data_IF_784817037524
#
_entry.id   IF_784817037524
#
_cell.length_a   1.000
_cell.length_b   1.000
_cell.length_c   1.000
_cell.angle_alpha   90.00
_cell.angle_beta   90.00
_cell.angle_gamma   90.00
#
_symmetry.space_group_name_H-M   'P 1'
#
loop_
_entity.id
_entity.type
_entity.pdbx_description
1 polymer ?
#
# COMPACT_ATOMS: atom_id res chain seq x y z
N UNK A 1 -5.11 -7.41 -14.97
CA UNK A 1 -4.53 -6.79 -14.06
C UNK A 1 -4.34 -5.26 -13.68
N UNK A 2 -3.48 -4.36 -14.34
CA UNK A 2 -3.54 -3.67 -13.65
C UNK A 2 -4.87 -2.07 -13.58
N UNK A 3 -6.22 -2.89 -14.35
CA UNK A 3 -7.47 -2.57 -13.86
C UNK A 3 -7.94 -2.12 -12.19
N UNK A 4 -6.92 -3.45 -11.36
CA UNK A 4 -6.89 -3.24 -10.34
C UNK A 4 -6.51 -2.03 -9.27
N UNK A 5 -5.58 -1.31 -10.02
CA UNK A 5 -5.19 -0.22 -9.83
C UNK A 5 -5.67 0.90 -10.20
N UNK A 6 -5.95 0.99 -11.53
CA UNK A 6 -6.82 2.43 -11.75
C UNK A 6 -8.03 2.06 -11.33
N UNK A 7 -9.06 1.18 -10.91
CA UNK A 7 -10.21 1.36 -10.11
C UNK A 7 -9.79 2.01 -8.60
N UNK A 8 -8.53 1.48 -8.05
CA UNK A 8 -8.32 1.59 -7.16
C UNK A 8 -8.42 3.65 -7.21
N UNK A 9 -7.32 4.21 -7.92
CA UNK A 9 -7.24 5.69 -8.23
C UNK A 9 -8.65 6.27 -8.38
N UNK A 10 -9.42 5.91 -9.16
CA UNK A 10 -10.83 6.08 -9.84
C UNK A 10 -11.93 5.97 -8.65
N UNK A 11 -11.81 4.83 -7.75
CA UNK A 11 -12.78 5.38 -6.35
C UNK A 11 -12.18 6.32 -5.43
N UNK A 12 -11.31 6.39 -5.50
CA UNK A 12 -10.51 6.99 -4.47
C UNK A 12 -10.87 8.85 -4.63
N UNK A 13 -10.57 8.76 -6.12
CA UNK A 13 -10.55 10.23 -6.67
C UNK A 13 -12.16 10.24 -6.73
N UNK A 14 -12.79 9.50 -7.68
CA UNK A 14 -14.18 10.60 -7.32
C UNK A 14 -15.26 10.06 -5.94
N UNK A 15 -14.65 9.46 -4.74
CA UNK A 15 -14.99 9.59 -3.71
C UNK A 15 -14.89 11.20 -2.85
N UNK A 16 -13.64 11.65 -2.94
CA UNK A 16 -13.04 12.67 -2.29
C UNK A 16 -13.16 14.26 -3.21
N UNK A 17 -12.64 13.64 -4.47
CA UNK A 17 -12.90 14.80 -5.91
C UNK A 17 -10.80 15.11 -5.37
N UNK A 18 -10.42 14.50 -5.20
CA UNK A 18 -8.68 14.63 -5.02
C UNK A 18 -8.44 13.16 -5.31
N UNK A 19 -7.11 13.17 -5.14
CA UNK A 19 -6.38 12.00 -4.45
C UNK A 19 -5.86 11.70 -2.97
N UNK A 20 -6.27 11.13 -2.08
CA UNK A 20 -5.86 10.67 -1.02
C UNK A 20 -4.96 10.24 -0.48
N UNK A 21 -4.61 10.53 0.39
CA UNK A 21 -3.51 9.75 1.07
C UNK A 21 -3.17 7.98 1.09
N UNK A 22 -4.49 7.32 0.75
CA UNK A 22 -4.25 6.06 -0.05
C UNK A 22 -3.89 6.28 -1.51
N UNK A 23 -4.51 6.87 -2.50
CA UNK A 23 -3.50 6.68 -3.69
C UNK A 23 -2.32 7.42 -4.07
N UNK A 24 -2.05 8.13 -2.89
CA UNK A 24 -0.58 8.81 -2.55
C UNK A 24 0.20 7.79 -2.31
N UNK A 25 0.10 7.26 -1.47
CA UNK A 25 0.68 5.83 -0.95
C UNK A 25 1.02 4.56 -1.88
N UNK A 26 -0.07 4.91 -2.11
CA UNK A 26 -0.08 3.31 -3.61
C UNK A 26 1.20 3.94 -4.37
N UNK A 27 0.98 5.48 -5.10
CA UNK A 27 2.02 6.02 -5.81
C UNK A 27 2.97 5.86 -5.12
N UNK A 28 3.69 6.41 -3.98
CA UNK A 28 4.88 6.49 -3.48
C UNK A 28 5.42 4.38 -3.48
N UNK A 29 4.44 3.83 -3.16
CA UNK A 29 4.59 2.37 -3.53
C UNK A 29 5.68 1.71 -4.70
N UNK A 30 4.70 2.22 -5.93
CA UNK A 30 4.95 2.03 -7.39
C UNK A 30 6.18 2.62 -7.63
N UNK A 31 6.59 4.21 -7.18
CA UNK A 31 7.88 4.48 -7.42
C UNK A 31 9.00 4.33 -7.04
N UNK A 32 9.02 3.30 -5.54
CA UNK A 32 9.88 2.39 -4.56
C UNK A 32 9.84 0.93 -4.92
N UNK A 33 9.51 0.76 -6.13
CA UNK A 33 9.70 -0.98 -6.66
C UNK A 33 10.92 -0.77 -7.37
N UNK A 34 11.62 -1.76 -6.97
CA UNK A 34 12.87 -2.43 -7.30
C UNK A 34 12.98 -3.85 -8.17
N UNK A 35 12.92 -3.88 -9.17
CA UNK A 35 13.19 -5.44 -10.04
C UNK A 35 14.46 -6.04 -9.59
N UNK A 36 14.27 -7.06 -8.90
CA UNK A 36 15.74 -7.76 -8.02
C UNK A 36 16.64 -8.50 -9.40
N UNK A 37 18.00 -8.29 -9.15
CA UNK A 37 18.40 -8.92 -10.39
C UNK A 37 18.72 -10.57 -9.95
N UNK A 38 18.69 -11.15 -8.76
CA UNK A 38 19.53 -12.31 -8.25
C UNK A 38 18.28 -13.26 -8.20
N UNK A 39 17.01 -12.67 -7.99
CA UNK A 39 15.23 -13.34 -8.47
C UNK A 39 14.50 -12.67 -9.36
N UNK A 40 13.80 -13.31 -9.39
CA UNK A 40 11.99 -13.23 -10.23
C UNK A 40 11.30 -12.73 -9.74
N UNK A 41 11.36 -11.36 -9.37
CA UNK A 41 10.65 -10.29 -8.40
C UNK A 41 10.67 -8.54 -8.25
N UNK A 42 10.21 -8.29 -8.01
CA UNK A 42 9.78 -7.17 -7.36
C UNK A 42 9.61 -6.67 -5.92
N UNK A 43 10.82 -5.92 -5.49
CA UNK A 43 10.64 -5.27 -3.93
C UNK A 43 10.86 -3.78 -3.87
N UNK A 44 10.42 -3.83 -2.69
CA UNK A 44 10.45 -2.14 -2.23
C UNK A 44 11.76 -2.02 -2.09
N UNK A 45 12.65 -0.65 -2.59
CA UNK A 45 13.84 0.35 -1.96
C UNK A 45 13.56 1.12 -0.83
N UNK A 46 13.02 0.21 -0.13
CA UNK A 46 13.39 0.93 1.65
C UNK A 46 13.85 2.34 2.16
N UNK A 47 14.69 2.83 1.47
CA UNK A 47 15.42 4.09 1.46
C UNK A 47 14.84 5.11 0.55
N UNK A 48 14.24 4.16 -0.88
CA UNK A 48 13.33 5.31 -1.49
C UNK A 48 12.56 5.78 -0.72
N UNK A 49 11.54 4.85 -0.32
CA UNK A 49 10.03 4.63 0.36
C UNK A 49 10.17 5.81 1.16
N UNK A 50 11.54 5.41 2.37
CA UNK A 50 11.35 6.29 3.48
C UNK A 50 11.30 7.69 3.37
N UNK A 51 12.13 8.40 2.02
CA UNK A 51 12.55 9.42 1.87
C UNK A 51 11.15 10.21 1.02
N UNK A 52 10.54 9.37 -0.34
CA UNK A 52 9.03 9.67 -0.73
C UNK A 52 8.06 9.77 0.46
N UNK A 53 8.36 9.27 1.48
CA UNK A 53 7.07 9.37 2.68
C UNK A 53 7.84 10.18 3.64
N UNK A 54 8.96 11.11 3.85
CA UNK A 54 9.24 12.00 4.69
C UNK A 54 8.55 13.22 3.77
N UNK A 55 8.73 12.84 2.29
CA UNK A 55 8.51 14.58 1.68
C UNK A 55 6.76 14.18 1.47
N UNK A 56 6.02 13.37 1.24
CA UNK A 56 4.92 13.07 1.42
C UNK A 56 4.00 13.67 2.58
N UNK A 57 4.66 13.32 3.83
CA UNK A 57 4.42 14.17 4.90
C UNK A 57 3.95 16.23 4.72
N UNK A 58 4.28 16.40 3.79
CA UNK A 58 4.70 17.93 3.72
C UNK A 58 3.40 18.43 2.53
N UNK A 59 2.78 17.39 2.21
CA UNK A 59 1.79 17.43 0.74
C UNK A 59 0.66 16.69 1.23
N UNK A 60 0.75 15.69 1.44
CA UNK A 60 -0.30 14.97 2.16
C UNK A 60 -1.95 15.26 2.23
N UNK A 61 -2.97 14.51 1.86
CA UNK A 61 -4.00 14.66 1.91
C UNK A 61 -4.99 13.92 2.42
N UNK A 62 -5.26 14.07 3.65
CA UNK A 62 -5.66 13.37 4.84
C UNK A 62 -4.65 12.17 5.18
N UNK A 63 -4.48 11.72 6.52
CA UNK A 63 -3.56 10.76 6.87
C UNK A 63 -4.33 9.87 8.29
N UNK A 64 -3.96 9.03 8.85
CA UNK A 64 -4.54 8.39 9.88
C UNK A 64 -3.12 8.25 10.91
N UNK A 65 -3.55 8.03 12.33
CA UNK A 65 -2.76 8.35 13.75
C UNK A 65 -1.35 7.49 13.36
N UNK A 66 -1.53 6.10 12.92
CA UNK A 66 -0.42 5.04 12.77
C UNK A 66 0.49 5.84 11.33
N UNK A 67 0.04 6.69 10.32
CA UNK A 67 1.10 7.51 9.26
C UNK A 67 1.64 8.33 9.96
N UNK A 68 0.64 9.08 10.67
CA UNK A 68 1.35 10.32 11.18
C UNK A 68 2.57 9.68 12.62
N UNK A 69 2.30 8.50 13.45
CA UNK A 69 3.45 7.77 14.00
C UNK A 69 4.07 7.66 13.50
N UNK A 70 5.01 7.64 12.50
CA UNK A 70 6.28 7.93 11.66
C UNK A 70 7.13 9.07 11.35
N UNK A 71 6.66 9.86 11.90
CA UNK A 71 7.32 11.07 11.95
C UNK A 71 8.00 11.24 13.27
N UNK A 72 9.43 11.43 13.23
CA UNK A 72 10.07 11.51 14.12
C UNK A 72 10.70 10.03 15.51
N UNK A 73 10.19 10.32 16.46
CA UNK A 73 10.16 9.17 17.42
C UNK A 73 9.01 8.29 17.59
N UNK A 74 8.97 7.23 17.24
CA UNK A 74 7.54 6.96 16.90
C UNK A 74 7.15 6.53 18.41
N UNK A 75 5.60 6.70 18.69
CA UNK A 75 5.11 6.54 19.78
C UNK A 75 4.36 4.74 20.04
N UNK A 76 5.16 3.97 21.19
CA UNK A 76 4.90 2.96 21.03
C UNK A 76 3.27 2.12 20.85
N UNK A 77 2.77 2.92 21.62
CA UNK A 77 1.01 3.12 21.73
C UNK A 77 0.34 2.76 20.64
N UNK A 78 0.74 3.96 19.75
CA UNK A 78 -0.24 4.07 18.98
C UNK A 78 0.72 3.19 17.16
N UNK A 79 1.94 2.96 17.53
CA UNK A 79 2.49 1.61 16.69
C UNK A 79 1.65 0.20 16.94
N UNK A 80 1.59 -0.50 18.03
CA UNK A 80 0.93 -1.61 18.52
C UNK A 80 -0.52 -1.39 18.46
N UNK A 81 -0.75 -0.41 18.41
CA UNK A 81 -2.82 0.19 18.76
C UNK A 81 -3.46 -0.01 17.63
N UNK A 82 -3.23 1.20 17.37
CA UNK A 82 -3.68 1.82 15.55
C UNK A 82 -3.49 1.05 14.36
N UNK A 83 -4.40 0.79 13.75
CA UNK A 83 -4.40 0.20 12.49
C UNK A 83 -4.39 1.39 11.53
N UNK A 84 -3.47 1.09 9.94
CA UNK A 84 -3.44 1.86 9.20
C UNK A 84 -4.52 1.32 8.18
N UNK A 85 -5.63 2.32 8.00
CA UNK A 85 -6.69 2.00 7.05
C UNK A 85 -6.19 2.06 5.12
N UNK A 86 -4.49 2.77 5.10
CA UNK A 86 -3.94 3.49 3.94
C UNK A 86 -3.64 1.81 3.72
N UNK A 87 -2.90 0.96 3.98
CA UNK A 87 -2.48 -0.37 3.63
C UNK A 87 -2.79 -1.25 2.61
N UNK A 88 -4.06 -1.02 1.95
CA UNK A 88 -4.47 -1.48 1.00
C UNK A 88 -3.78 -0.79 -0.61
N UNK A 89 -4.12 0.35 -0.21
CA UNK A 89 -3.49 1.37 -1.21
C UNK A 89 -1.96 0.67 -1.98
N UNK A 90 -0.97 0.24 -0.82
CA UNK A 90 -0.11 -0.18 -0.72
C UNK A 90 0.30 -1.59 -1.43
N UNK A 91 -0.70 -2.39 -0.81
CA UNK A 91 -0.46 -3.44 -1.04
C UNK A 91 -0.68 -4.17 -2.45
N UNK A 92 -1.91 -3.13 -3.13
CA UNK A 92 -2.60 -3.37 -4.09
C UNK A 92 -0.94 -3.38 -5.24
N UNK A 93 -0.23 -2.30 -5.41
CA UNK A 93 0.74 -2.42 -6.17
C UNK A 93 1.77 -3.49 -5.94
N UNK A 94 1.73 -4.23 -5.25
CA UNK A 94 2.81 -5.30 -4.81
C UNK A 94 2.01 -6.49 -4.79
N UNK A 95 1.22 -6.90 -4.95
CA UNK A 95 0.07 -8.21 -5.99
C UNK A 95 0.16 -8.07 -6.89
N UNK A 96 0.07 -6.68 -7.72
CA UNK A 96 0.39 -6.36 -9.35
C UNK A 96 1.31 -6.76 -9.64
N UNK A 97 2.97 -6.32 -9.45
CA UNK A 97 4.07 -6.90 -9.65
C UNK A 97 4.85 -7.87 -9.63
N UNK A 98 4.26 -8.41 -8.48
CA UNK A 98 5.08 -9.74 -8.20
C UNK A 98 4.21 -11.03 -8.14
N UNK A 99 4.70 -12.17 -9.11
CA UNK A 99 4.12 -13.35 -9.87
C UNK A 99 4.63 -14.38 -8.77
N UNK A 100 5.43 -14.27 -7.92
CA UNK A 100 5.58 -14.66 -6.85
C UNK A 100 4.99 -14.94 -5.42
N UNK A 101 4.12 -15.59 -5.08
CA UNK A 101 3.54 -15.57 -3.33
C UNK A 101 4.35 -15.31 -2.39
N UNK A 102 5.77 -15.92 -2.45
CA UNK A 102 6.29 -15.98 -1.18
C UNK A 102 7.16 -14.59 -1.21
N UNK A 103 7.60 -14.16 -2.25
CA UNK A 103 8.07 -12.73 -2.54
C UNK A 103 7.09 -11.52 -2.14
N UNK A 104 5.68 -11.56 -2.38
CA UNK A 104 4.70 -10.58 -1.49
C UNK A 104 4.68 -10.89 -0.69
N UNK A 105 4.16 -11.93 -0.53
CA UNK A 105 3.69 -12.21 1.32
C UNK A 105 5.04 -11.31 2.16
N UNK A 106 6.25 -11.75 1.68
CA UNK A 106 7.61 -11.16 2.13
C UNK A 106 7.48 -9.29 2.44
N UNK A 107 6.78 -8.68 1.06
CA UNK A 107 7.11 -7.52 0.82
C UNK A 107 5.50 -7.03 1.58
N UNK A 108 4.81 -7.61 1.69
CA UNK A 108 3.23 -7.41 2.29
C UNK A 108 3.70 -7.12 3.89
N UNK A 109 4.57 -8.06 4.51
CA UNK A 109 4.27 -8.18 6.00
C UNK A 109 5.35 -6.62 6.26
N UNK A 110 6.68 -6.86 5.59
CA UNK A 110 7.44 -5.73 6.06
C UNK A 110 7.01 -3.86 5.53
N UNK A 111 6.17 -4.00 4.31
CA UNK A 111 4.86 -2.57 4.33
C UNK A 111 4.35 -2.35 5.28
N UNK A 112 3.29 -3.34 5.40
CA UNK A 112 2.49 -3.78 7.13
C UNK A 112 3.07 -2.76 8.48
N UNK A 113 4.66 -3.68 8.35
CA UNK A 113 5.06 -3.59 9.82
C UNK A 113 5.89 -1.87 9.57
N UNK A 114 6.06 -1.35 8.54
CA UNK A 114 6.57 -0.05 8.03
C UNK A 114 5.70 0.79 8.52
N UNK A 115 4.23 0.58 8.91
CA UNK A 115 3.39 1.92 9.35
C UNK A 115 2.80 1.40 10.89
N UNK A 116 2.34 0.10 10.96
CA UNK A 116 1.81 -0.08 12.11
C UNK A 116 2.42 -1.55 12.55
N UNK A 117 2.33 -2.28 13.56
CA UNK A 117 2.51 -3.63 14.20
C UNK A 117 1.17 -4.06 14.95
N UNK A 118 0.08 -3.39 14.29
CA UNK A 118 -0.99 -4.15 15.13
C UNK A 118 -1.77 -5.51 14.07
N UNK A 119 -1.53 -6.16 15.05
CA UNK A 119 -1.46 -8.07 14.81
C UNK A 119 -3.18 -7.95 13.57
N UNK A 120 -4.08 -7.08 13.90
CA UNK A 120 -5.39 -7.69 12.90
C UNK A 120 -5.02 -6.85 11.72
N UNK A 121 -4.58 -5.62 12.01
CA UNK A 121 -3.94 -4.76 10.11
C UNK A 121 -2.86 -5.84 9.78
N UNK A 122 -2.38 -6.78 10.08
CA UNK A 122 -1.23 -7.86 9.83
C UNK A 122 -1.79 -8.91 9.15
N UNK A 123 -2.67 -9.42 10.07
CA UNK A 123 -3.57 -11.00 9.62
C UNK A 123 -4.61 -10.72 8.39
N UNK A 124 -5.24 -8.93 8.48
CA UNK A 124 -6.44 -8.85 7.50
C UNK A 124 -5.37 -8.34 6.07
N UNK A 125 -4.25 -7.71 6.06
CA UNK A 125 -3.64 -7.31 4.96
C UNK A 125 -3.05 -8.53 4.77
N UNK A 126 -2.91 -9.79 5.26
CA UNK A 126 -1.73 -10.81 4.18
C UNK A 126 -3.19 -11.43 4.08
N UNK A 127 -3.94 -11.74 4.28
CA UNK A 127 -5.43 -12.39 4.08
C UNK A 127 -5.97 -12.04 2.48
N UNK A 128 -5.94 -10.75 2.37
CA UNK A 128 -6.34 -9.87 1.70
C UNK A 128 -5.33 -9.88 0.36
N UNK A 129 -4.05 -9.80 0.40
CA UNK A 129 -2.94 -9.75 -0.52
C UNK A 129 -3.20 -11.38 -1.46
N UNK A 130 -3.67 -12.55 -0.69
CA UNK A 130 -3.63 -13.97 -1.03
C UNK A 130 -4.61 -14.14 -1.59
N UNK A 131 -5.79 -13.33 -1.13
CA UNK A 131 -6.59 -13.39 -2.04
C UNK A 131 -6.85 -12.96 -3.49
N UNK A 132 -6.24 -11.25 -3.23
CA UNK A 132 -6.05 -10.92 -4.58
C UNK A 132 -4.90 -11.41 -5.57
N UNK A 133 -3.98 -12.05 -4.94
CA UNK A 133 -3.09 -12.73 -5.35
C UNK A 133 -3.59 -13.85 -6.50
N UNK A 134 -4.46 -14.71 -5.88
CA UNK A 134 -5.04 -15.78 -6.28
C UNK A 134 -6.53 -15.19 -7.52
N UNK A 135 -6.94 -14.17 -7.42
CA UNK A 135 -8.13 -13.44 -8.28
C UNK A 135 -7.27 -12.95 -9.11
N UNK A 136 -6.34 -12.43 -9.40
CA UNK A 136 -5.27 -12.09 -10.53
C UNK A 136 -4.54 -12.79 -11.28
N UNK A 137 -3.98 -13.96 -10.61
CA UNK A 137 -3.66 -14.89 -11.65
C UNK A 137 -4.03 -15.44 -11.61
N UNK A 138 -5.33 -15.99 -11.43
CA UNK A 138 -5.96 -17.34 -11.81
C UNK A 138 -6.02 -17.47 -13.70
N UNK A 139 -6.14 -17.61 -14.39
CA UNK A 139 -5.85 -17.70 -15.79
C UNK A 139 -7.17 -18.62 -16.48
N UNK A 140 -8.09 -19.17 -15.41
CA UNK A 140 -9.07 -19.33 -16.13
C UNK A 140 -10.48 -19.18 -16.10
N UNK A 141 -10.24 -17.94 -16.02
CA UNK A 141 -11.83 -16.84 -15.54
C UNK A 141 -12.06 -17.16 -14.02
N UNK A 142 -13.18 -15.85 -13.53
CA UNK A 142 -13.78 -16.18 -12.54
C UNK A 142 -14.62 -17.53 -12.37
N UNK A 143 -14.99 -18.02 -12.95
CA UNK A 143 -16.20 -19.30 -13.29
C UNK A 143 -15.07 -20.42 -12.04
N UNK A 144 -13.71 -20.51 -12.34
CA UNK A 144 -12.99 -21.37 -11.68
C UNK A 144 -12.77 -21.10 -10.38
N UNK A 145 -12.90 -19.88 -9.82
CA UNK A 145 -12.47 -19.52 -8.72
C UNK A 145 -13.68 -19.68 -7.63
N UNK A 146 -14.15 -21.03 -6.82
CA UNK A 146 -15.29 -20.03 -5.75
C UNK A 146 -14.81 -20.22 -4.60
N UNK A 147 -15.74 -19.14 -3.81
CA UNK A 147 -15.44 -18.46 -2.33
C UNK A 147 -15.21 -19.89 -1.97
N UNK A 148 -15.48 -21.22 -2.06
CA UNK A 148 -15.11 -22.32 -1.13
C UNK A 148 -13.54 -22.17 -1.04
N UNK A 149 -13.15 -22.59 -2.50
CA UNK A 149 -11.72 -22.86 -2.87
C UNK A 149 -10.85 -21.53 -2.11
N UNK A 150 -11.18 -20.89 -2.09
CA UNK A 150 -10.37 -19.19 -1.33
C UNK A 150 -10.14 -19.43 -0.16
N UNK A 151 -11.21 -19.38 0.40
CA UNK A 151 -11.87 -19.89 1.80
C UNK A 151 -10.26 -21.20 2.62
N UNK A 152 -10.82 -22.12 1.50
CA UNK A 152 -9.85 -23.32 2.30
C UNK A 152 -8.29 -23.24 1.66
N UNK A 153 -7.95 -22.84 0.82
CA UNK A 153 -6.20 -22.41 0.50
C UNK A 153 -5.99 -21.50 1.45
N UNK A 154 -6.47 -20.17 1.43
CA UNK A 154 -6.57 -19.23 3.15
C UNK A 154 -6.46 -19.97 4.63
N UNK A 155 -7.28 -20.53 4.92
CA UNK A 155 -7.41 -21.39 6.31
C UNK A 155 -6.21 -22.26 5.98
N UNK A 156 -5.67 -23.02 4.91
CA UNK A 156 -4.45 -23.78 4.83
C UNK A 156 -3.36 -22.77 5.02
N UNK A 157 -3.47 -22.00 4.27
CA UNK A 157 -1.89 -21.14 4.88
C UNK A 157 -1.70 -20.33 6.34
N UNK A 158 -3.11 -19.73 6.92
CA UNK A 158 -2.93 -19.36 8.17
C UNK A 158 -2.50 -20.34 8.93
N UNK A 159 -2.82 -21.72 9.16
CA UNK A 159 -2.98 -23.23 10.01
C UNK A 159 -1.12 -23.38 9.62
N UNK A 160 -0.69 -23.07 8.62
CA UNK A 160 1.19 -23.02 8.32
C UNK A 160 1.54 -21.99 8.81
N UNK A 161 0.82 -20.65 8.67
CA UNK A 161 1.70 -19.87 9.27
C UNK A 161 2.26 -19.28 10.39
N UNK A 162 3.41 -20.31 10.69
CA UNK A 162 4.56 -20.09 12.38
C UNK A 162 4.49 -19.25 12.66
N UNK A 163 4.27 -18.78 13.69
CA UNK A 163 5.15 -17.55 14.83
C UNK A 163 6.14 -17.91 15.04
N UNK A 164 6.67 -18.72 14.84
CA UNK A 164 8.31 -18.85 15.85
C UNK A 164 8.96 -18.59 14.32
N UNK A 165 8.96 -19.01 13.06
CA UNK A 165 9.54 -18.66 11.72
C UNK A 165 9.28 -16.93 11.87
N UNK A 166 8.13 -16.51 11.64
CA UNK A 166 7.30 -15.06 11.51
C UNK A 166 8.55 -14.24 12.58
N UNK A 167 8.37 -14.54 13.87
CA UNK A 167 9.29 -13.96 14.29
C UNK A 167 10.80 -13.83 14.29
N UNK A 168 11.40 -15.05 13.62
CA UNK A 168 12.92 -15.09 13.75
C UNK A 168 12.91 -13.82 12.30
N UNK A 169 12.20 -14.03 11.33
CA UNK A 169 12.26 -14.03 10.12
C UNK A 169 12.20 -12.25 9.89
N UNK A 170 11.17 -11.44 10.90
CA UNK A 170 10.46 -10.63 10.84
C UNK A 170 10.87 -9.10 12.21
N UNK A 171 11.23 -9.96 13.08
CA UNK A 171 11.70 -9.24 14.64
C UNK A 171 12.43 -7.48 13.87
N UNK A 172 13.03 -7.41 13.23
CA UNK A 172 14.07 -6.61 12.61
C UNK A 172 13.48 -5.60 11.82
N UNK A 173 12.34 -5.77 11.50
CA UNK A 173 11.65 -5.14 10.50
C UNK A 173 9.96 -4.35 11.38
N UNK A 174 10.28 -4.70 12.44
CA UNK A 174 9.45 -3.74 13.64
C UNK A 174 10.09 -2.46 13.66
N UNK A 175 9.03 -1.38 14.42
CA UNK A 175 9.64 0.02 14.03
C UNK A 175 9.94 -0.08 15.91
N UNK A 176 9.30 -0.85 16.68
CA UNK A 176 8.85 -0.82 18.48
C UNK A 176 9.78 -2.07 18.28
N UNK A 177 10.81 -2.51 19.15
CA UNK A 177 10.80 -4.02 19.48
C UNK A 177 9.99 -4.73 20.06
N UNK A 178 9.55 -6.06 19.54
CA UNK A 178 8.78 -6.89 20.10
C UNK A 178 8.49 -7.14 21.79
N UNK A 179 9.70 -6.42 22.61
CA UNK A 179 9.91 -6.75 23.99
C UNK A 179 9.24 -5.81 24.41
N UNK A 180 8.79 -4.62 23.83
CA UNK A 180 7.88 -3.54 23.89
C UNK A 180 6.88 -3.52 24.09
N UNK A 181 6.04 -5.01 23.44
CA UNK A 181 4.79 -4.67 23.05
C UNK A 181 3.80 -5.06 24.28
N UNK A 182 2.71 -4.62 24.39
CA UNK A 182 2.18 -4.36 25.97
C UNK A 182 1.25 -5.63 26.09
N UNK A 183 1.48 -6.65 26.61
CA UNK A 183 1.28 -7.93 26.52
C UNK A 183 2.12 -8.97 26.00
N UNK A 184 1.56 -10.09 26.40
CA UNK A 184 2.34 -11.30 25.63
C UNK A 184 2.19 -11.43 24.04
N UNK A 185 3.23 -10.61 23.41
CA UNK A 185 3.22 -10.75 21.72
C UNK A 185 2.89 -12.17 20.98
N UNK A 186 3.52 -13.05 21.51
CA UNK A 186 3.49 -14.53 21.15
C UNK A 186 1.95 -15.11 21.67
N UNK A 187 1.25 -14.99 22.26
CA UNK A 187 0.10 -15.37 23.13
C UNK A 187 -1.13 -14.54 22.04
N UNK A 188 -0.81 -13.12 21.58
CA UNK A 188 -1.57 -12.37 21.12
C UNK A 188 -1.42 -12.59 19.54
N UNK A 189 -0.63 -12.98 18.90
CA UNK A 189 -0.68 -13.25 17.78
C UNK A 189 -1.18 -14.58 17.67
N UNK A 190 -0.96 -15.96 18.22
CA UNK A 190 -1.35 -17.04 18.24
C UNK A 190 -3.64 -16.85 17.84
N UNK A 191 -3.48 -15.55 18.85
CA UNK A 191 -4.71 -15.71 19.61
C UNK A 191 -5.52 -14.97 18.12
N UNK A 192 -4.98 -13.92 17.25
CA UNK A 192 -4.98 -13.58 16.09
C UNK A 192 -5.21 -14.28 15.16
N UNK A 193 -4.46 -14.90 14.88
CA UNK A 193 -4.41 -16.29 14.10
C UNK A 193 -5.79 -17.17 14.31
N UNK A 194 -5.85 -17.24 15.38
CA UNK A 194 -7.22 -18.08 15.76
C UNK A 194 -8.43 -17.43 15.07
N UNK A 195 -8.52 -16.07 15.79
CA UNK A 195 -9.53 -15.22 15.32
C UNK A 195 -9.62 -14.97 13.66
N UNK A 196 -8.60 -14.91 13.04
CA UNK A 196 -9.04 -14.78 11.65
C UNK A 196 -9.26 -16.54 10.80
N UNK A 197 -9.19 -17.53 11.45
CA UNK A 197 -9.72 -18.40 11.40
C UNK A 197 -11.17 -19.05 11.89
N UNK A 198 -11.42 -18.45 12.54
CA UNK A 198 -12.96 -18.36 13.75
C UNK A 198 -13.41 -17.17 12.49
N UNK A 199 -12.98 -16.05 11.48
CA UNK A 199 -14.08 -15.13 10.91
C UNK A 199 -13.93 -16.15 9.37
N UNK A 200 -12.96 -16.60 8.72
CA UNK A 200 -13.02 -17.60 8.20
C UNK A 200 -14.12 -19.04 8.02
N UNK A 201 -14.59 -19.20 9.04
CA UNK A 201 -15.69 -20.37 9.12
C UNK A 201 -16.88 -19.61 9.23
N UNK A 202 -17.22 -18.54 10.11
CA UNK A 202 -18.34 -18.13 10.15
C UNK A 202 -19.08 -16.91 9.42
N UNK A 203 -17.83 -16.31 8.45
CA UNK A 203 -17.69 -15.24 7.31
C UNK A 203 -18.83 -13.94 8.15
N UNK A 204 -19.34 -14.02 9.52
CA UNK A 204 -19.82 -13.51 9.82
C UNK A 204 -19.86 -11.92 11.08
N UNK A 205 -18.04 -11.90 10.70
CA UNK A 205 -17.24 -11.07 11.84
C UNK A 205 -17.14 -9.71 11.43
N UNK A 206 -17.50 -9.18 12.04
CA UNK A 206 -17.16 -7.56 12.17
C UNK A 206 -15.91 -7.21 12.24
N UNK A 207 -14.51 -7.94 12.83
CA UNK A 207 -13.36 -7.92 12.97
C UNK A 207 -12.88 -7.39 11.45
N UNK A 208 -12.85 -8.38 10.45
CA UNK A 208 -12.01 -8.44 9.43
C UNK A 208 -12.91 -8.06 8.30
N UNK A 209 -13.46 -6.87 8.48
CA UNK A 209 -14.79 -5.70 7.62
C UNK A 209 -14.59 -5.95 6.42
N UNK A 210 -13.06 -5.63 5.81
CA UNK A 210 -12.69 -5.68 4.52
C UNK A 210 -12.59 -7.21 3.85
N UNK A 211 -12.02 -8.13 4.63
CA UNK A 211 -12.06 -9.71 4.78
C UNK A 211 -12.90 -10.20 4.43
N UNK A 212 -14.51 -9.87 5.38
CA UNK A 212 -15.64 -10.68 4.87
C UNK A 212 -16.15 -9.67 3.60
N UNK A 213 -16.04 -8.89 3.58
CA UNK A 213 -16.68 -7.93 2.12
C UNK A 213 -16.01 -8.29 0.95
N UNK A 214 -14.68 -8.60 0.89
CA UNK A 214 -14.09 -9.29 -0.40
C UNK A 214 -14.54 -10.37 -0.66
N UNK A 215 -15.05 -11.74 -0.41
CA UNK A 215 -16.07 -13.05 -0.18
C UNK A 215 -17.09 -12.48 -0.80
N UNK A 216 -18.27 -11.70 0.11
CA UNK A 216 -19.39 -10.95 -0.94
C UNK A 216 -19.13 -10.67 -1.53
N UNK A 217 -18.48 -9.79 -2.29
CA UNK A 217 -18.14 -9.80 -3.93
C UNK A 217 -17.40 -10.56 -4.68
N UNK A 218 -16.66 -11.42 -4.10
CA UNK A 218 -16.55 -12.81 -5.18
C UNK A 218 -18.41 -13.69 -5.22
N UNK A 219 -19.14 -13.39 -4.34
CA UNK A 219 -20.28 -14.15 -4.73
C UNK A 219 -21.27 -12.97 -5.90
N UNK A 220 -20.86 -11.92 -6.10
CA UNK A 220 -21.59 -10.88 -6.66
C UNK A 220 -22.09 -9.72 -6.18
N UNK A 221 -21.69 -9.78 -4.77
CA UNK A 221 -22.86 -8.67 -3.74
C UNK A 221 -21.67 -7.51 -4.46
N UNK A 222 -22.21 -5.65 -4.61
CA UNK A 222 -21.56 -5.00 -4.53
C UNK A 222 -20.96 -4.67 -3.16
N UNK A 223 -19.64 -4.37 -3.35
CA UNK A 223 -18.71 -3.86 -2.27
C UNK A 223 -18.62 -2.58 -1.08
N UNK A 224 -18.94 -2.90 -0.29
CA UNK A 224 -19.16 -2.24 0.73
C UNK A 224 -17.51 -0.90 1.22
N UNK A 225 -16.56 -1.72 1.40
CA UNK A 225 -15.59 -0.95 1.84
C UNK A 225 -14.89 -0.80 0.28
N UNK A 226 -13.80 -0.13 0.78
CA UNK A 226 -12.77 0.34 -0.67
C UNK A 226 -12.53 -0.73 -1.37
N UNK A 227 -12.06 -1.88 -1.01
CA UNK A 227 -11.12 -3.06 -1.15
C UNK A 227 -12.76 -3.72 -2.34
N UNK A 228 -13.85 -4.00 -1.79
CA UNK A 228 -14.84 -4.27 -2.08
C UNK A 228 -15.49 -4.15 -3.42
N UNK A 229 -15.62 -2.34 -3.25
CA UNK A 229 -15.84 -1.63 -4.44
C UNK A 229 -14.91 -1.59 -5.38
N UNK A 230 -13.38 -1.12 -5.33
CA UNK A 230 -12.53 -1.38 -6.72
C UNK A 230 -12.71 -3.10 -7.03
N UNK A 231 -12.52 -4.19 -6.44
CA UNK A 231 -12.56 -5.42 -6.77
C UNK A 231 -14.28 -5.91 -7.37
N UNK A 232 -15.24 -5.76 -7.16
CA UNK A 232 -16.30 -5.37 -7.76
C UNK A 232 -16.42 -5.08 -9.23
N UNK A 233 -15.74 -3.23 -9.16
CA UNK A 233 -15.45 -2.91 -10.85
C UNK A 233 -14.61 -3.67 -11.53
N UNK A 234 -13.34 -4.66 -10.79
CA UNK A 234 -12.61 -5.22 -11.32
C UNK A 234 -13.27 -6.51 -11.94
N UNK A 235 -13.82 -7.90 -11.12
CA UNK A 235 -14.35 -8.99 -11.59
C UNK A 235 -15.39 -8.63 -12.43
N UNK A 236 -16.86 -7.44 -12.24
CA UNK A 236 -18.17 -7.46 -12.56
C UNK A 236 -18.30 -6.02 -14.21
N UNK A 237 -17.37 -5.27 -13.53
CA UNK A 237 -17.67 -3.80 -14.85
C UNK A 237 -16.43 -4.62 -15.84
N UNK A 238 -17.02 -4.31 -16.70
CA UNK A 238 -16.02 -4.89 -18.01
C UNK A 238 -15.51 -3.69 -18.92
N UNK A 239 -16.22 -2.55 -18.73
CA UNK A 239 -15.52 -1.54 -19.54
C UNK A 239 -15.99 -0.06 -18.71
N UNK A 240 -15.03 0.37 -17.99
CA UNK A 240 -14.60 1.39 -17.44
C UNK A 240 -13.72 2.53 -18.12
N UNK A 241 -14.52 3.37 -18.36
CA UNK A 241 -14.02 4.86 -19.08
C UNK A 241 -13.48 5.22 -17.56
N UNK A 242 -11.46 5.17 -17.46
CA UNK A 242 -10.93 5.77 -16.56
C UNK A 242 -11.32 7.52 -16.72
N UNK A 243 -11.60 8.07 -15.75
CA UNK A 243 -11.77 9.41 -15.62
C UNK A 243 -10.63 9.79 -14.76
N UNK A 244 -9.35 9.49 -15.04
CA UNK A 244 -8.55 9.91 -14.34
C UNK A 244 -7.43 10.55 -14.62
N UNK A 245 -7.10 10.88 -14.36
CA UNK A 245 -5.24 11.99 -15.18
C UNK A 245 -4.46 11.09 -15.84
N UNK A 246 -3.67 10.88 -16.65
CA UNK A 246 -3.05 10.57 -17.94
C UNK A 246 -1.62 10.01 -16.40
N UNK A 247 -1.05 11.06 -16.15
CA UNK A 247 -0.53 10.04 -14.65
C UNK A 247 -0.84 8.77 -14.35
N UNK A 248 -2.00 8.96 -13.74
CA UNK A 248 -2.41 7.83 -12.93
C UNK A 248 -2.34 6.53 -14.01
N UNK A 249 -3.09 6.82 -15.70
CA UNK A 249 -3.16 5.70 -16.74
C UNK A 249 -1.97 5.17 -16.44
N UNK A 250 -0.86 5.73 -16.65
CA UNK A 250 0.49 5.67 -16.76
C UNK A 250 1.13 4.58 -15.62
N UNK A 251 0.56 5.00 -14.86
CA UNK A 251 0.92 4.05 -13.77
C UNK A 251 0.88 2.62 -13.69
N UNK A 252 -0.51 1.88 -14.09
CA UNK A 252 -1.09 1.04 -15.06
C UNK A 252 -0.01 0.51 -15.93
N UNK A 253 0.56 1.22 -16.47
CA UNK A 253 1.18 0.21 -17.73
C UNK A 253 2.31 0.00 -17.17
N UNK A 254 3.19 1.19 -16.15
CA UNK A 254 4.22 1.04 -15.51
C UNK A 254 4.88 -0.15 -14.85
N UNK A 255 3.46 -0.23 -13.72
CA UNK A 255 3.38 -1.50 -13.12
C UNK A 255 3.60 -2.89 -13.78
N UNK A 256 2.93 -3.53 -15.13
CA UNK A 256 2.89 -3.89 -15.98
C UNK A 256 4.40 -4.45 -16.87
N UNK A 257 5.02 -3.09 -17.18
CA UNK A 257 6.11 -3.53 -17.37
C UNK A 257 7.10 -3.84 -16.49
N UNK A 258 6.94 -3.56 -15.10
CA UNK A 258 7.94 -4.13 -13.60
C UNK A 258 7.60 -5.68 -13.50
N UNK A 259 6.33 -6.30 -13.60
CA UNK A 259 5.81 -7.54 -13.69
C UNK A 259 6.45 -8.02 -14.65
N UNK A 260 6.31 -7.66 -15.86
CA UNK A 260 7.53 -8.52 -17.03
C UNK A 260 9.09 -8.10 -17.20
N UNK A 261 9.42 -7.75 -16.25
CA UNK A 261 10.87 -7.38 -16.31
C UNK A 261 11.11 -6.87 -17.34
N UNK A 262 10.38 -5.94 -18.42
CA UNK A 262 10.85 -4.95 -19.36
C UNK A 262 11.39 -3.48 -18.79
N UNK A 263 11.79 -3.04 -17.34
CA UNK A 263 12.54 -1.97 -16.99
C UNK A 263 13.67 -2.49 -16.56
N UNK A 264 14.79 -1.83 -16.82
CA UNK A 264 16.23 -2.16 -16.59
C UNK A 264 16.39 -1.38 -15.23
N UNK A 265 16.73 -2.26 -14.30
CA UNK A 265 16.66 -1.96 -12.72
C UNK A 265 17.54 -0.04 -12.00
N UNK A 266 18.63 -0.97 -12.84
CA UNK A 266 19.50 0.69 -13.23
C UNK A 266 19.19 1.75 -13.19
N UNK A 267 18.11 2.22 -14.31
CA UNK A 267 17.27 3.04 -14.77
C UNK A 267 16.84 3.69 -13.23
N UNK A 268 15.92 2.63 -12.65
CA UNK A 268 15.09 3.16 -11.27
C UNK A 268 15.81 3.67 -10.07
N UNK A 269 17.58 3.33 -9.58
CA UNK A 269 17.86 2.81 -8.67
C UNK A 269 18.75 4.97 -8.91
N UNK A 270 18.25 5.51 -7.43
CA UNK A 270 18.43 6.86 -7.20
C UNK A 270 20.11 6.93 -6.58
N UNK A 271 21.33 6.84 -6.95
CA UNK A 271 22.84 6.57 -6.58
C UNK A 271 22.80 7.94 -5.61
N UNK A 272 22.70 9.16 -5.94
CA UNK A 272 22.83 10.08 -4.31
C UNK A 272 21.12 11.05 -4.91
N UNK A 273 21.13 11.34 -3.52
CA UNK A 273 19.74 11.82 -2.88
C UNK A 273 19.73 13.41 -2.88
N UNK A 274 19.71 14.48 -3.76
CA UNK A 274 19.82 15.47 -3.78
C UNK A 274 17.96 16.38 -3.39
N UNK A 275 17.75 16.27 -2.25
CA UNK A 275 16.76 16.62 -1.02
C UNK A 275 16.79 17.80 -0.69
N UNK A 276 16.60 19.05 -1.55
CA UNK A 276 16.83 20.63 -1.20
C UNK A 276 15.56 21.01 -0.06
N UNK A 277 15.41 21.81 0.65
CA UNK A 277 14.07 21.77 1.39
C UNK A 277 13.32 22.88 0.36
N UNK A 278 12.39 22.43 0.14
CA UNK A 278 11.27 22.97 -1.05
C UNK A 278 10.96 24.59 -0.94
N UNK A 279 10.96 24.65 1.09
CA UNK A 279 10.73 25.58 1.21
C UNK A 279 11.23 26.86 0.95
N UNK A 280 13.24 26.50 1.04
CA UNK A 280 14.11 27.75 0.87
C UNK A 280 13.93 28.26 -0.50
N UNK A 281 13.39 28.14 -1.37
CA UNK A 281 13.55 28.42 -2.77
C UNK A 281 12.33 29.74 -2.63
N UNK A 282 12.20 30.49 -3.73
CA UNK A 282 11.44 31.66 -3.98
C UNK A 282 10.07 31.37 -5.25
N UNK A 283 9.32 32.16 -5.03
CA UNK A 283 8.50 31.44 -6.52
C UNK A 283 8.90 32.10 -7.74
N UNK A 284 9.07 31.57 -8.47
CA UNK A 284 9.44 31.20 -10.01
C UNK A 284 10.54 30.74 -9.96
N UNK A 285 11.19 30.62 -9.34
CA UNK A 285 12.32 29.51 -8.90
C UNK A 285 12.02 28.11 -9.32
N UNK A 286 13.39 27.33 -9.96
CA UNK A 286 13.53 26.02 -11.06
C UNK A 286 14.65 25.37 -10.25
N UNK A 287 14.49 24.17 -9.73
CA UNK A 287 15.54 23.64 -8.84
C UNK A 287 15.57 21.77 -9.37
N UNK A 288 15.98 21.11 -9.10
CA UNK A 288 16.42 19.69 -8.94
C UNK A 288 16.06 19.04 -7.82
N UNK A 289 15.23 17.81 -7.61
CA UNK A 289 14.74 17.18 -6.68
C UNK A 289 14.72 15.74 -6.71
N UNK A 290 15.32 14.54 -6.02
CA UNK A 290 15.70 13.60 -6.80
C UNK A 290 14.50 12.63 -6.94
N UNK A 291 13.48 13.04 -5.85
CA UNK A 291 12.01 12.60 -5.74
C UNK A 291 10.82 13.26 -6.76
N UNK A 292 11.44 13.96 -7.13
CA UNK A 292 10.10 15.34 -7.87
C UNK A 292 10.47 15.63 -8.82
N UNK A 293 11.96 15.59 -9.50
CA UNK A 293 12.67 15.74 -10.70
C UNK A 293 12.74 17.41 -10.60
N UNK A 294 12.52 17.87 -11.90
CA UNK A 294 12.24 19.11 -11.96
C UNK A 294 11.28 20.06 -11.48
N UNK A 295 11.40 20.89 -10.33
CA UNK A 295 10.26 21.62 -9.35
C UNK A 295 10.62 22.90 -9.80
N UNK A 296 9.28 23.87 -10.42
CA UNK A 296 8.92 24.73 -10.07
C UNK A 296 7.97 25.35 -9.20
N UNK A 297 8.49 26.45 -8.40
CA UNK A 297 7.84 27.13 -7.45
C UNK A 297 6.35 28.31 -8.45
N UNK A 298 5.82 28.02 -8.25
CA UNK A 298 4.04 28.83 -8.30
C UNK A 298 4.01 29.79 -7.90
N UNK A 299 3.24 29.11 -6.36
CA UNK A 299 3.18 30.16 -5.67
C UNK A 299 3.80 29.88 -3.80
N UNK A 300 3.94 30.89 -3.18
CA UNK A 300 4.56 30.73 -1.78
C UNK A 300 3.67 31.89 -1.16
N UNK A 301 3.18 31.01 0.12
CA UNK A 301 2.31 32.03 0.95
C UNK A 301 2.50 31.74 2.77
N UNK A 302 2.20 33.46 3.03
CA UNK A 302 2.62 32.97 4.55
C UNK A 302 1.07 33.00 5.22
N UNK A 303 0.50 32.41 5.78
CA UNK A 303 -1.07 32.45 6.34
C UNK A 303 -0.70 32.10 7.79
N UNK A 304 -0.67 33.05 8.54
CA UNK A 304 -0.78 32.61 10.09
C UNK A 304 1.44 31.88 10.81
N UNK A 305 1.10 30.57 11.22
CA UNK A 305 2.35 30.07 11.37
C UNK A 305 2.15 28.82 10.61
N UNK A 306 1.77 28.35 9.12
CA UNK A 306 1.54 27.90 8.74
C UNK A 306 2.33 28.68 6.72
N UNK A 307 3.17 27.97 6.54
CA UNK A 307 4.15 28.39 5.59
C UNK A 307 3.46 27.44 4.16
N UNK A 308 2.92 27.85 3.20
CA UNK A 308 2.48 27.47 2.27
C UNK A 308 3.48 27.25 0.80
N UNK A 309 3.63 25.94 0.31
CA UNK A 309 4.24 26.41 -1.29
C UNK A 309 3.61 25.30 -2.39
N UNK A 310 3.04 26.02 -3.33
CA UNK A 310 2.77 25.13 -4.33
C UNK A 310 3.80 25.04 -5.73
N UNK A 311 3.46 23.91 -6.16
CA UNK A 311 4.69 23.61 -6.79
C UNK A 311 4.32 22.60 -8.00
N UNK A 312 4.81 22.82 -9.32
CA UNK A 312 4.42 21.94 -9.92
C UNK A 312 5.98 21.58 -10.70
N UNK A 313 5.58 20.11 -10.80
CA UNK A 313 6.23 19.09 -11.23
C UNK A 313 6.05 18.41 -12.26
N UNK A 314 6.39 17.27 -13.29
CA UNK A 314 5.86 16.88 -14.40
C UNK A 314 5.20 16.07 -13.98
N UNK A 315 4.84 15.39 -12.74
CA UNK A 315 3.64 14.25 -12.39
C UNK A 315 2.42 15.58 -12.15
N UNK A 316 2.55 16.75 -11.99
CA UNK A 316 1.35 17.62 -11.42
C UNK A 316 1.85 18.46 -10.14
N UNK A 317 0.68 19.07 -9.87
CA UNK A 317 0.54 20.51 -9.10
C UNK A 317 1.02 19.87 -7.75
N UNK A 318 1.50 20.42 -6.53
CA UNK A 318 1.58 19.67 -5.16
C UNK A 318 1.50 21.19 -4.47
N UNK A 319 0.54 21.43 -3.54
CA UNK A 319 0.60 22.30 -2.17
C UNK A 319 1.63 21.70 -1.33
N UNK A 320 2.55 22.13 -1.08
CA UNK A 320 3.35 21.56 0.39
C UNK A 320 3.08 22.95 1.26
N UNK A 321 3.05 22.36 2.74
CA UNK A 321 3.09 23.09 3.72
C UNK A 321 4.12 22.63 5.13
N UNK A 322 4.33 23.58 5.58
CA UNK A 322 4.64 23.52 6.78
C UNK A 322 4.99 24.42 8.31
#
# INVERSE_FOLDING_TARGET
MERILLNLFQKDYNKNKEYSYISQLAVITIKSLLPMKDEEGTRIDYKRFTEEYKLWLQYRNGDNPSLLNLQGRVIPEIYWGEKDDSIIGRIIPLVVVNKDYDILEEEVIKNILFTTGNLQALFEGLAISYLLYHVMNNSSGLQALTKEKLVDGLKDRVIKFSQISYIEKYKSHYRINIENYNGNFRVEFEKEKLNLLNALYTLGSNRYYSLIDFFKVIEGDEGNTLIGRFLYDYLYSKNNNYEISEFHLSLGEYIINLRRSRIDPEKLKINEYILPDVFSFEEGEVFYHSLLREVKIIKKEVKGKTLTSLLQTKTGMYLFRK
#
